data_IF_573805791055
#
_entry.id   IF_573805791055
#
_cell.length_a   1.000
_cell.length_b   1.000
_cell.length_c   1.000
_cell.angle_alpha   90.00
_cell.angle_beta   90.00
_cell.angle_gamma   90.00
#
_symmetry.space_group_name_H-M   'P 1'
#
loop_
_entity.id
_entity.type
_entity.pdbx_description
1 polymer ?
2 non-polymer ?
#
# COMPACT_ATOMS: atom_id res chain seq x y z
N UNK A 114 26.59 5.26 -6.54
CA UNK A 114 25.72 4.23 -6.01
C UNK A 114 24.43 4.82 -5.49
N UNK A 115 23.32 4.50 -6.16
CA UNK A 115 22.08 5.23 -5.93
C UNK A 115 21.14 4.47 -5.01
N UNK A 116 20.29 5.23 -4.33
CA UNK A 116 19.31 4.71 -3.38
C UNK A 116 18.33 5.84 -3.04
N UNK A 117 17.27 5.48 -2.32
CA UNK A 117 16.18 6.41 -2.09
C UNK A 117 16.09 6.79 -0.61
N UNK A 118 15.36 7.89 -0.37
CA UNK A 118 15.38 8.56 0.92
C UNK A 118 14.81 7.67 2.01
N UNK A 119 13.78 6.91 1.68
CA UNK A 119 13.23 5.91 2.58
C UNK A 119 13.45 4.55 1.95
N UNK A 120 13.91 3.59 2.76
CA UNK A 120 14.13 2.25 2.26
C UNK A 120 12.79 1.53 2.24
N UNK A 121 12.48 0.88 1.13
CA UNK A 121 11.22 0.20 0.99
C UNK A 121 11.43 -1.30 0.84
N UNK A 122 10.31 -2.01 0.83
CA UNK A 122 10.29 -3.44 0.55
C UNK A 122 9.01 -3.75 -0.23
N UNK A 123 9.14 -4.61 -1.22
CA UNK A 123 8.05 -4.96 -2.11
C UNK A 123 7.89 -6.46 -2.14
N UNK A 124 6.64 -6.93 -2.08
CA UNK A 124 6.35 -8.36 -2.16
C UNK A 124 5.08 -8.58 -2.97
N UNK A 125 5.02 -9.71 -3.65
CA UNK A 125 3.79 -10.17 -4.26
C UNK A 125 2.96 -10.89 -3.21
N UNK A 126 1.64 -10.62 -3.18
CA UNK A 126 0.72 -11.33 -2.29
C UNK A 126 -0.36 -11.99 -3.12
N UNK A 127 -0.64 -13.28 -2.83
CA UNK A 127 -1.68 -14.05 -3.50
C UNK A 127 -2.63 -14.77 -2.56
N UNK A 128 -2.46 -14.55 -1.27
CA UNK A 128 -3.28 -15.12 -0.21
C UNK A 128 -4.15 -14.06 0.43
N UNK A 129 -4.56 -13.06 -0.34
CA UNK A 129 -5.29 -11.94 0.23
C UNK A 129 -6.74 -12.32 0.47
N UNK A 130 -7.26 -11.97 1.63
CA UNK A 130 -8.67 -12.19 1.91
C UNK A 130 -9.39 -10.91 2.31
N UNK A 131 -8.80 -10.14 3.19
CA UNK A 131 -9.42 -8.93 3.69
C UNK A 131 -8.70 -7.72 3.12
N UNK A 132 -9.48 -6.69 2.81
CA UNK A 132 -8.89 -5.46 2.29
C UNK A 132 -9.76 -4.29 2.70
N UNK A 133 -9.21 -3.11 2.59
CA UNK A 133 -9.98 -1.92 2.88
C UNK A 133 -10.37 -1.28 1.55
N UNK A 134 -11.62 -0.85 1.46
CA UNK A 134 -12.12 -0.45 0.16
C UNK A 134 -11.89 1.04 -0.01
N UNK A 135 -12.41 1.58 -1.10
CA UNK A 135 -12.03 2.92 -1.52
C UNK A 135 -12.45 3.96 -0.48
N UNK A 136 -13.62 3.77 0.13
CA UNK A 136 -14.03 4.72 1.17
C UNK A 136 -14.01 4.09 2.55
N UNK A 137 -12.89 3.45 2.91
CA UNK A 137 -12.53 3.17 4.29
C UNK A 137 -13.07 1.88 4.88
N UNK A 138 -13.97 1.19 4.20
CA UNK A 138 -14.61 -0.01 4.72
C UNK A 138 -13.77 -1.25 4.47
N UNK A 139 -13.94 -2.24 5.34
CA UNK A 139 -13.36 -3.56 5.13
C UNK A 139 -14.21 -4.32 4.13
N UNK A 140 -13.55 -5.12 3.28
CA UNK A 140 -14.22 -6.04 2.36
C UNK A 140 -13.46 -7.35 2.32
N UNK A 141 -14.08 -8.34 1.70
CA UNK A 141 -13.50 -9.67 1.58
C UNK A 141 -13.06 -9.87 0.15
N UNK A 142 -11.83 -10.32 -0.02
CA UNK A 142 -11.26 -10.55 -1.33
C UNK A 142 -11.38 -12.03 -1.62
N UNK A 143 -11.97 -12.36 -2.76
CA UNK A 143 -12.12 -13.75 -3.15
C UNK A 143 -10.82 -14.31 -3.69
N UNK A 144 -10.70 -15.63 -3.63
CA UNK A 144 -9.48 -16.28 -4.08
C UNK A 144 -9.31 -16.26 -5.58
N UNK A 145 -10.38 -16.56 -6.32
CA UNK A 145 -10.31 -16.76 -7.77
C UNK A 145 -11.18 -15.72 -8.49
N UNK A 146 -11.01 -15.65 -9.81
CA UNK A 146 -11.77 -14.73 -10.64
C UNK A 146 -12.11 -15.43 -11.96
N UNK A 147 -13.21 -14.99 -12.57
CA UNK A 147 -13.64 -15.46 -13.91
C UNK A 147 -13.68 -14.25 -14.84
N UNK A 148 -12.57 -13.95 -15.52
CA UNK A 148 -12.55 -12.82 -16.49
C UNK A 148 -12.71 -13.45 -17.87
N UNK A 149 -13.45 -12.79 -18.77
CA UNK A 149 -13.79 -13.38 -20.09
C UNK A 149 -14.38 -14.74 -19.77
N UNK A 150 -13.72 -15.82 -20.18
CA UNK A 150 -14.22 -17.17 -19.81
C UNK A 150 -13.02 -17.98 -19.31
N UNK A 151 -12.25 -17.38 -18.41
CA UNK A 151 -11.05 -18.06 -17.84
C UNK A 151 -11.00 -17.79 -16.34
N UNK A 152 -10.41 -18.72 -15.59
CA UNK A 152 -10.31 -18.64 -14.14
C UNK A 152 -8.89 -18.23 -13.77
N UNK A 153 -8.77 -17.14 -13.02
CA UNK A 153 -7.49 -16.57 -12.59
C UNK A 153 -7.53 -16.30 -11.10
N UNK A 154 -6.36 -16.33 -10.47
CA UNK A 154 -6.25 -15.91 -9.08
C UNK A 154 -5.91 -14.43 -9.04
N UNK A 155 -6.22 -13.80 -7.91
CA UNK A 155 -6.01 -12.37 -7.73
C UNK A 155 -4.66 -12.12 -7.05
N UNK A 156 -3.82 -11.32 -7.70
CA UNK A 156 -2.50 -10.98 -7.18
C UNK A 156 -2.40 -9.48 -6.95
N UNK A 157 -1.36 -9.06 -6.22
CA UNK A 157 -1.21 -7.68 -5.76
C UNK A 157 0.24 -7.39 -5.45
N UNK A 158 0.77 -6.31 -6.00
CA UNK A 158 2.15 -5.91 -5.75
C UNK A 158 2.16 -4.79 -4.73
N UNK A 159 2.66 -5.07 -3.53
CA UNK A 159 2.59 -4.15 -2.40
C UNK A 159 3.99 -3.66 -2.03
N UNK A 160 4.10 -2.37 -1.70
CA UNK A 160 5.34 -1.80 -1.19
C UNK A 160 5.05 -1.06 0.12
N UNK A 161 5.76 -1.43 1.19
CA UNK A 161 5.70 -0.77 2.49
C UNK A 161 7.02 -0.08 2.77
N UNK A 162 6.99 0.81 3.77
CA UNK A 162 8.21 1.34 4.37
C UNK A 162 8.90 0.28 5.23
N UNK A 163 10.24 0.36 5.27
CA UNK A 163 11.02 -0.44 6.20
C UNK A 163 11.06 0.20 7.58
N UNK A 164 11.36 1.51 7.65
CA UNK A 164 11.52 2.21 8.93
C UNK A 164 10.54 3.36 9.01
N UNK A 165 9.27 3.09 9.36
CA UNK A 165 8.29 4.15 9.54
C UNK A 165 8.41 4.90 10.86
N UNK A 166 9.50 4.72 11.59
CA UNK A 166 9.67 5.36 12.89
C UNK A 166 9.34 6.84 12.79
N UNK A 167 8.50 7.36 13.64
CA UNK A 167 8.16 8.78 13.55
C UNK A 167 8.89 9.62 14.59
N UNK A 168 10.01 9.11 15.13
CA UNK A 168 10.87 9.96 15.94
C UNK A 168 12.31 9.90 15.42
N UNK A 169 12.99 8.75 15.44
CA UNK A 169 14.29 8.66 14.75
C UNK A 169 13.95 8.35 13.29
N UNK A 170 13.72 9.43 12.54
CA UNK A 170 13.33 9.36 11.14
C UNK A 170 14.12 8.32 10.38
N UNK A 171 13.41 7.58 9.54
CA UNK A 171 14.07 6.74 8.56
C UNK A 171 14.48 7.46 7.30
N UNK A 172 14.11 8.73 7.14
CA UNK A 172 14.55 9.48 5.98
C UNK A 172 16.07 9.70 6.01
N UNK A 173 16.74 9.28 4.95
CA UNK A 173 18.15 9.58 4.77
C UNK A 173 18.33 10.97 4.18
N UNK A 174 19.45 11.61 4.53
CA UNK A 174 19.95 12.75 3.81
C UNK A 174 19.19 14.06 3.89
N UNK A 175 18.68 14.45 5.05
CA UNK A 175 17.84 15.65 5.17
C UNK A 175 18.60 16.80 5.84
N UNK A 176 18.24 18.05 5.46
CA UNK A 176 18.57 19.26 6.22
C UNK A 176 17.81 19.16 7.54
N UNK A 177 18.30 18.31 8.45
CA UNK A 177 17.66 18.16 9.75
C UNK A 177 17.71 19.42 10.59
N UNK A 178 18.54 20.41 10.24
CA UNK A 178 18.52 21.67 10.98
C UNK A 178 17.21 22.41 10.76
N UNK A 179 16.73 22.49 9.52
CA UNK A 179 15.51 23.23 9.24
C UNK A 179 14.27 22.36 9.08
N UNK A 180 14.37 21.04 9.28
CA UNK A 180 13.33 20.14 8.78
C UNK A 180 13.15 18.88 9.62
N UNK A 181 11.89 18.53 9.88
CA UNK A 181 11.50 17.26 10.47
C UNK A 181 11.04 16.29 9.39
N UNK A 182 11.19 14.99 9.65
CA UNK A 182 10.85 14.03 8.61
C UNK A 182 10.44 12.68 9.17
N UNK A 183 9.61 11.96 8.42
CA UNK A 183 9.41 10.53 8.64
C UNK A 183 9.06 9.82 7.33
N UNK A 184 9.20 8.50 7.36
CA UNK A 184 8.80 7.67 6.24
C UNK A 184 7.35 7.18 6.39
N UNK A 185 6.62 7.18 5.28
CA UNK A 185 5.22 6.81 5.30
C UNK A 185 4.85 6.00 4.06
N UNK A 186 3.96 5.04 4.26
CA UNK A 186 3.43 4.20 3.19
C UNK A 186 2.28 4.94 2.51
N UNK A 187 2.40 5.15 1.21
CA UNK A 187 1.30 5.70 0.44
C UNK A 187 0.56 4.58 -0.27
N UNK A 188 -0.60 4.92 -0.83
CA UNK A 188 -1.50 3.91 -1.36
C UNK A 188 -1.95 4.24 -2.77
N UNK A 189 -2.17 3.20 -3.54
CA UNK A 189 -2.91 3.27 -4.79
C UNK A 189 -4.21 2.49 -4.66
N UNK A 190 -4.91 2.38 -5.78
CA UNK A 190 -6.19 1.69 -5.78
C UNK A 190 -6.29 0.83 -7.02
N UNK A 191 -6.63 -0.42 -6.79
CA UNK A 191 -6.82 -1.41 -7.84
C UNK A 191 -8.20 -2.00 -7.65
N UNK A 192 -8.75 -2.52 -8.73
CA UNK A 192 -10.03 -3.21 -8.65
C UNK A 192 -9.80 -4.68 -8.29
N UNK A 193 -10.74 -5.25 -7.55
CA UNK A 193 -10.65 -6.65 -7.18
C UNK A 193 -12.05 -7.21 -7.00
N UNK A 194 -12.16 -8.53 -7.16
CA UNK A 194 -13.43 -9.19 -6.94
C UNK A 194 -13.63 -9.38 -5.44
N UNK A 195 -14.58 -8.64 -4.88
CA UNK A 195 -14.90 -8.70 -3.46
C UNK A 195 -16.26 -9.34 -3.26
N UNK A 196 -16.79 -9.20 -2.05
CA UNK A 196 -18.04 -9.86 -1.70
C UNK A 196 -19.03 -8.84 -1.16
N UNK A 197 -20.09 -8.61 -1.92
CA UNK A 197 -21.09 -7.57 -1.66
C UNK A 197 -22.39 -8.28 -1.34
N UNK A 198 -22.84 -8.19 -0.09
CA UNK A 198 -23.89 -9.09 0.35
C UNK A 198 -23.37 -10.50 0.23
N UNK A 199 -23.82 -11.25 -0.77
CA UNK A 199 -23.16 -12.50 -1.13
C UNK A 199 -23.43 -12.86 -2.58
N UNK A 200 -23.37 -11.89 -3.47
CA UNK A 200 -22.78 -12.10 -4.78
C UNK A 200 -21.76 -10.99 -4.98
N UNK A 201 -20.76 -11.30 -5.79
CA UNK A 201 -19.52 -10.55 -5.84
C UNK A 201 -19.67 -9.17 -6.47
N UNK A 202 -18.73 -8.29 -6.14
CA UNK A 202 -18.62 -6.98 -6.76
C UNK A 202 -17.18 -6.72 -7.19
N UNK A 203 -17.05 -5.98 -8.28
CA UNK A 203 -15.78 -5.48 -8.80
C UNK A 203 -15.59 -4.12 -8.17
N UNK A 204 -14.76 -4.03 -7.14
CA UNK A 204 -14.62 -2.77 -6.44
C UNK A 204 -13.15 -2.41 -6.23
N UNK A 205 -12.91 -1.14 -5.94
CA UNK A 205 -11.56 -0.61 -5.79
C UNK A 205 -11.10 -0.77 -4.34
N UNK A 206 -9.99 -1.46 -4.14
CA UNK A 206 -9.42 -1.59 -2.81
C UNK A 206 -8.10 -0.84 -2.75
N UNK A 207 -7.77 -0.40 -1.55
CA UNK A 207 -6.57 0.39 -1.28
C UNK A 207 -5.42 -0.55 -0.98
N UNK A 208 -4.28 -0.34 -1.62
CA UNK A 208 -3.10 -1.17 -1.36
C UNK A 208 -1.84 -0.32 -1.23
N UNK A 209 -0.96 -0.74 -0.30
CA UNK A 209 0.34 -0.11 -0.09
C UNK A 209 1.19 -0.14 -1.36
N UNK A 210 1.58 1.03 -1.85
CA UNK A 210 2.25 1.09 -3.14
C UNK A 210 3.67 1.62 -3.09
N UNK A 211 4.11 2.23 -1.99
CA UNK A 211 5.35 3.01 -2.02
C UNK A 211 5.62 3.60 -0.64
N UNK A 212 6.85 4.08 -0.46
CA UNK A 212 7.33 4.66 0.79
C UNK A 212 7.94 6.02 0.49
N UNK A 213 7.29 7.11 0.91
CA UNK A 213 7.82 8.44 0.65
C UNK A 213 8.13 9.13 1.97
N UNK A 214 8.97 10.16 1.89
CA UNK A 214 9.40 10.94 3.05
C UNK A 214 8.54 12.19 3.14
N UNK A 215 8.04 12.48 4.34
CA UNK A 215 7.19 13.64 4.60
C UNK A 215 7.92 14.62 5.51
N UNK A 216 7.76 15.92 5.24
CA UNK A 216 8.46 16.95 6.00
C UNK A 216 7.52 17.95 6.64
N UNK A 217 8.04 18.59 7.69
CA UNK A 217 7.48 19.78 8.31
C UNK A 217 8.65 20.64 8.78
N UNK A 218 8.53 21.96 8.64
CA UNK A 218 9.61 22.84 9.07
C UNK A 218 9.60 23.03 10.58
N UNK A 219 10.76 23.38 11.13
CA UNK A 219 10.98 23.47 12.56
C UNK A 219 10.70 24.88 13.08
N UNK A 220 10.19 24.96 14.31
CA UNK A 220 9.69 26.20 14.93
C UNK A 220 10.51 27.46 14.61
X LIG B 1 -4.11 -18.07 3.40
X LIG C 1 -11.37 -7.76 9.48
#
# INVERSE_FOLDING_TARGET
>A
MEPHTESNVPAGHAIPQAHWTKLQHSLDTALRRARSAPARAIAARVAGQTRNITVDPKLFKKRRLRSPRVLFSTQPPPVAADTQDLDFEAGGAASFNRTHRSKRSSSHPVFHRGEFSVCDSVSVWVGDKTTATDIKGKEVMVLGEVNINNSVFKQYFFETKCRDPNPVDSGCRGIDSKHWNSYCTTTHTFVKALTMDGKQAAWRFIRIDTACVCVLSRKTGRKA
>B hetero
1 ZN ZN
>C hetero
1 ZN ZN
#
